data_IF_371489163324
#
_entry.id   IF_371489163324
#
_cell.length_a   1.000
_cell.length_b   1.000
_cell.length_c   1.000
_cell.angle_alpha   90.00
_cell.angle_beta   90.00
_cell.angle_gamma   90.00
#
_symmetry.space_group_name_H-M   'P 1'
#
loop_
_entity.id
_entity.type
_entity.pdbx_description
1 polymer ?
#
# COMPACT_ATOMS: atom_id res chain seq x y z
N UNK A 1 7.48 -31.54 -0.97
CA UNK A 1 7.12 -30.08 -0.46
C UNK A 1 5.89 -29.98 -1.29
N UNK A 2 5.30 -30.09 0.04
CA UNK A 2 3.65 -30.26 0.26
C UNK A 2 2.96 -28.44 0.02
N UNK A 3 2.56 -28.17 -1.02
CA UNK A 3 2.17 -27.07 -0.91
C UNK A 3 0.73 -27.02 -0.05
N UNK A 4 1.06 -26.24 1.10
CA UNK A 4 -0.25 -25.81 1.96
C UNK A 4 -1.02 -24.97 2.28
N UNK A 5 -2.14 -25.56 1.44
CA UNK A 5 -3.37 -24.33 1.74
C UNK A 5 -3.40 -23.31 2.28
N UNK A 6 -3.29 -24.12 3.61
CA UNK A 6 -4.09 -22.96 4.30
C UNK A 6 -3.02 -21.43 4.64
N UNK A 7 -1.77 -22.13 5.21
CA UNK A 7 -0.54 -21.43 4.86
C UNK A 7 -0.20 -20.13 3.54
N UNK A 8 -0.42 -20.78 2.56
CA UNK A 8 -1.13 -20.16 1.11
C UNK A 8 -1.77 -19.21 1.20
N UNK A 9 -2.79 -19.39 2.18
CA UNK A 9 -4.04 -18.43 1.79
C UNK A 9 -3.70 -17.66 3.06
N UNK A 10 -3.07 -17.90 4.02
CA UNK A 10 -2.66 -17.12 5.39
C UNK A 10 -1.77 -15.82 4.73
N UNK A 11 -0.78 -16.24 3.90
CA UNK A 11 0.23 -15.86 3.15
C UNK A 11 -0.16 -14.93 2.64
N UNK A 12 -1.10 -15.24 1.79
CA UNK A 12 -1.92 -14.02 0.20
C UNK A 12 -2.95 -13.19 1.01
N UNK A 13 -2.99 -13.55 2.16
CA UNK A 13 -4.07 -12.42 3.14
C UNK A 13 -2.98 -10.89 3.82
N UNK A 14 -2.29 -11.97 4.27
CA UNK A 14 -1.40 -11.08 5.41
C UNK A 14 -0.25 -10.12 3.72
N UNK A 15 -0.31 -10.61 2.32
CA UNK A 15 0.02 -9.62 1.52
C UNK A 15 -0.43 -8.37 1.17
N UNK A 16 -2.01 -9.24 1.27
CA UNK A 16 -2.94 -8.00 0.70
C UNK A 16 -3.45 -6.87 2.10
N UNK A 17 -2.69 -7.20 3.47
CA UNK A 17 -2.84 -6.23 4.40
C UNK A 17 -1.53 -5.43 4.26
N UNK A 18 -0.99 -5.61 3.81
CA UNK A 18 0.76 -5.04 3.90
C UNK A 18 0.07 -4.19 2.49
N UNK A 19 0.00 -4.68 1.69
CA UNK A 19 -0.46 -3.49 0.34
C UNK A 19 -1.49 -2.28 0.59
N UNK A 20 -2.43 -2.65 1.64
CA UNK A 20 -3.04 -1.39 2.01
C UNK A 20 -2.49 -0.27 2.82
N UNK A 21 -0.88 -1.04 3.04
CA UNK A 21 -0.44 0.27 3.76
C UNK A 21 0.26 1.83 3.09
N UNK A 22 0.20 1.46 1.78
CA UNK A 22 0.91 2.17 1.33
C UNK A 22 -0.06 3.44 0.78
N UNK A 23 -1.58 3.49 0.57
CA UNK A 23 -2.55 4.11 0.40
C UNK A 23 -2.83 4.72 2.12
N UNK A 24 -2.58 3.89 3.16
CA UNK A 24 -2.89 4.44 4.27
C UNK A 24 -1.80 5.30 4.80
N UNK A 25 -0.78 5.90 4.26
CA UNK A 25 0.41 6.12 4.34
C UNK A 25 0.09 7.80 3.72
N UNK A 26 -0.53 7.51 2.20
CA UNK A 26 -1.04 8.42 1.15
C UNK A 26 -1.73 9.52 2.47
N UNK A 27 -3.02 9.01 2.84
CA UNK A 27 -4.13 9.83 3.80
C UNK A 27 -3.24 10.45 4.97
N UNK A 28 -2.59 9.63 5.43
CA UNK A 28 -2.05 10.19 6.98
C UNK A 28 -1.35 11.56 6.23
N UNK A 29 -0.28 11.34 5.11
CA UNK A 29 0.93 12.30 4.87
C UNK A 29 0.01 12.98 4.75
N UNK A 30 -1.21 12.83 3.36
CA UNK A 30 -1.81 13.48 3.48
C UNK A 30 -2.54 14.67 3.91
N UNK A 31 -3.06 14.08 5.36
CA UNK A 31 -3.33 14.84 6.39
C UNK A 31 -2.71 15.87 6.86
N UNK A 32 -0.97 15.70 6.84
CA UNK A 32 -0.08 16.58 7.08
C UNK A 32 0.39 17.97 6.84
N UNK A 33 0.16 17.84 5.19
CA UNK A 33 0.70 18.70 4.29
C UNK A 33 -0.85 19.94 4.20
N UNK A 34 -0.36 21.10 3.92
CA UNK A 34 -1.35 21.79 3.46
C UNK A 34 -2.31 21.51 2.61
N UNK A 35 -3.30 21.70 2.58
CA UNK A 35 -4.85 21.52 1.23
C UNK A 35 -4.51 21.75 -0.02
N UNK A 36 -3.44 22.38 -0.36
CA UNK A 36 -3.05 22.80 -2.04
C UNK A 36 -2.04 21.53 -2.42
N UNK A 37 -1.54 21.14 -1.23
CA UNK A 37 -0.44 19.92 -2.12
C UNK A 37 -0.86 18.24 -1.53
N UNK A 38 -2.18 18.27 -1.05
CA UNK A 38 -2.84 16.79 -0.56
C UNK A 38 -3.01 16.10 -1.73
N UNK A 39 -3.18 16.24 -3.63
CA UNK A 39 -3.26 15.98 -4.42
C UNK A 39 -2.31 15.12 -4.77
N UNK A 40 -0.72 16.47 -4.91
CA UNK A 40 0.47 16.10 -5.33
C UNK A 40 1.08 14.78 -4.24
N UNK A 41 0.65 14.99 -3.17
CA UNK A 41 1.18 14.01 -2.09
C UNK A 41 0.45 12.41 -1.89
N UNK A 42 -0.75 12.39 -2.35
CA UNK A 42 -1.27 11.18 -2.76
C UNK A 42 -0.62 10.67 -4.11
N UNK A 43 -0.54 11.51 -4.94
CA UNK A 43 -0.02 11.07 -6.40
C UNK A 43 1.33 10.23 -6.26
N UNK A 44 2.05 10.73 -5.52
CA UNK A 44 3.82 10.55 -5.29
C UNK A 44 3.40 9.06 -4.42
N UNK A 45 2.71 9.10 -3.79
CA UNK A 45 2.55 7.70 -2.96
C UNK A 45 1.63 6.96 -3.93
N UNK A 46 0.71 7.01 -4.81
CA UNK A 46 0.37 6.30 -5.35
C UNK A 46 1.44 5.57 -6.45
N UNK A 47 2.20 6.17 -7.23
CA UNK A 47 3.18 6.40 -7.88
C UNK A 47 4.12 5.27 -7.50
N UNK A 48 4.16 5.57 -6.04
CA UNK A 48 5.58 4.22 -5.25
C UNK A 48 4.57 3.21 -5.69
N UNK A 49 3.67 2.94 -5.55
CA UNK A 49 3.26 1.58 -5.61
C UNK A 49 3.29 0.62 -7.28
N UNK A 50 3.43 1.55 -8.08
CA UNK A 50 3.32 1.18 -9.71
C UNK A 50 5.14 1.00 -9.47
N UNK A 51 6.20 1.69 -8.86
CA UNK A 51 7.46 1.78 -9.06
C UNK A 51 7.96 0.49 -8.15
N UNK A 52 7.18 0.15 -7.34
CA UNK A 52 8.19 -0.82 -6.08
C UNK A 52 7.57 -1.78 -7.04
N UNK A 53 6.12 -2.06 -7.49
CA UNK A 53 5.64 -3.44 -7.83
C UNK A 53 6.25 -4.05 -9.31
N UNK A 54 6.94 -3.17 -9.91
CA UNK A 54 7.65 -3.46 -11.11
C UNK A 54 8.98 -3.69 -10.70
#
# INVERSE_FOLDING_TARGET
MDINMADTTFMFLATVMVLLMTPALSLFYGGMVRAKNVLSTSMHSYAAIVVVVI
#
